data_IF_773841126453
#
_entry.id   IF_773841126453
#
_cell.length_a   1.000
_cell.length_b   1.000
_cell.length_c   1.000
_cell.angle_alpha   90.00
_cell.angle_beta   90.00
_cell.angle_gamma   90.00
#
_symmetry.space_group_name_H-M   'P 1'
#
loop_
_entity.id
_entity.type
_entity.pdbx_description
1 polymer ?
#
# COMPACT_ATOMS: atom_id res chain seq x y z
N UNK A 1 1.41 -38.27 13.19
CA UNK A 1 2.24 -37.23 12.69
C UNK A 1 2.00 -36.55 10.78
N UNK A 2 0.64 -37.27 10.34
CA UNK A 2 0.55 -36.68 8.85
C UNK A 2 -0.25 -36.24 8.77
N UNK A 3 -1.25 -35.02 9.57
CA UNK A 3 -2.07 -33.98 9.56
C UNK A 3 -1.74 -32.89 9.57
N UNK A 4 -0.27 -32.46 10.45
CA UNK A 4 0.05 -31.34 10.50
C UNK A 4 0.42 -30.42 9.07
N UNK A 5 1.21 -31.36 8.03
CA UNK A 5 1.47 -30.76 6.58
C UNK A 5 0.24 -30.64 6.27
N UNK A 6 -0.75 -30.84 6.61
CA UNK A 6 -1.74 -30.26 5.16
C UNK A 6 -2.03 -28.79 5.64
N UNK A 7 -2.15 -29.06 6.85
CA UNK A 7 -2.80 -27.46 7.78
C UNK A 7 -1.48 -26.55 7.31
N UNK A 8 -0.14 -26.57 7.28
CA UNK A 8 0.64 -25.66 6.36
C UNK A 8 0.60 -25.07 5.24
N UNK A 9 -0.21 -26.01 4.52
CA UNK A 9 -0.63 -25.79 3.17
C UNK A 9 -1.73 -24.84 2.75
N UNK A 10 -2.74 -24.73 3.93
CA UNK A 10 -3.31 -23.39 3.78
C UNK A 10 -3.40 -22.53 4.42
N UNK A 11 -2.52 -22.05 4.89
CA UNK A 11 -1.92 -20.32 5.39
C UNK A 11 -0.99 -19.74 4.64
N UNK A 12 -0.50 -20.47 3.02
CA UNK A 12 0.14 -20.40 1.94
C UNK A 12 -0.48 -19.30 0.97
N UNK A 13 -1.81 -19.42 0.58
CA UNK A 13 -2.46 -18.76 -0.05
C UNK A 13 -3.02 -18.17 0.36
N UNK A 14 -2.72 -16.71 1.25
CA UNK A 14 -2.72 -15.80 1.83
C UNK A 14 -2.82 -14.89 0.29
N UNK A 15 -3.68 -14.93 -0.89
CA UNK A 15 -4.17 -13.55 -1.21
C UNK A 15 -3.95 -12.41 -0.85
N UNK A 16 -2.74 -11.72 -1.08
CA UNK A 16 -2.84 -10.78 -1.06
C UNK A 16 -4.13 -9.54 -1.67
N UNK A 17 -4.75 -9.38 -1.24
CA UNK A 17 -6.17 -8.29 -1.88
C UNK A 17 -5.39 -7.35 -2.79
N UNK A 18 -5.24 -7.66 -4.16
CA UNK A 18 -4.24 -6.96 -5.21
C UNK A 18 -4.90 -5.49 -5.17
N UNK A 19 -5.23 -4.57 -4.56
CA UNK A 19 -5.36 -3.27 -4.60
C UNK A 19 -3.60 -2.62 -5.04
N UNK A 20 -4.07 -2.00 -6.07
CA UNK A 20 -2.29 -1.91 -6.44
C UNK A 20 -2.24 -0.40 -5.53
N UNK A 21 -1.73 -0.98 -4.58
CA UNK A 21 -0.98 0.00 -2.99
C UNK A 21 0.54 0.74 -3.65
N UNK A 22 0.47 1.65 -3.39
CA UNK A 22 1.76 2.62 -3.79
C UNK A 22 1.46 3.72 -2.80
N UNK A 23 2.83 4.40 -2.59
CA UNK A 23 3.07 5.50 -1.74
C UNK A 23 3.29 6.73 -3.40
N UNK A 24 2.23 7.79 -2.76
CA UNK A 24 1.90 9.18 -3.77
C UNK A 24 2.24 10.28 -3.26
N UNK A 25 3.49 10.69 -3.63
CA UNK A 25 4.56 12.27 -3.19
C UNK A 25 6.07 12.00 -3.52
N UNK A 26 6.48 13.04 -4.22
CA UNK A 26 7.92 13.18 -4.51
C UNK A 26 8.69 13.61 -3.13
N UNK A 27 9.81 13.28 -2.83
CA UNK A 27 10.76 13.46 -1.64
C UNK A 27 11.62 14.42 -2.46
N UNK A 28 12.57 15.18 -2.44
CA UNK A 28 12.31 15.97 -0.82
C UNK A 28 11.08 16.93 -0.19
N UNK A 29 10.15 17.35 -1.12
CA UNK A 29 9.42 18.17 -0.62
C UNK A 29 7.57 17.12 -0.87
N UNK A 30 7.01 16.90 0.03
CA UNK A 30 6.26 15.85 -0.21
C UNK A 30 4.74 16.16 -0.25
N UNK A 31 4.63 17.13 -1.57
CA UNK A 31 3.03 17.43 -1.71
C UNK A 31 1.58 18.14 -0.85
N UNK A 32 1.49 18.90 -0.53
CA UNK A 32 0.07 19.69 0.35
C UNK A 32 -1.21 19.71 0.54
N UNK A 33 -1.32 18.61 -0.77
CA UNK A 33 -2.94 18.78 -1.13
C UNK A 33 -2.87 17.13 -1.18
N UNK A 34 -2.50 16.35 -0.48
CA UNK A 34 -2.83 14.98 -0.01
C UNK A 34 -3.70 14.41 -0.55
N UNK A 35 -4.17 14.11 -2.05
CA UNK A 35 -5.24 13.20 -2.30
C UNK A 35 -4.61 11.87 -3.29
N UNK A 36 -5.02 10.79 -2.62
CA UNK A 36 -4.97 9.89 -3.82
C UNK A 36 -5.74 10.18 -5.10
N UNK A 37 -5.63 9.69 -6.30
CA UNK A 37 -5.98 9.65 -7.13
C UNK A 37 -7.68 8.80 -7.01
N UNK A 38 -8.37 9.74 -7.77
CA UNK A 38 -9.85 9.35 -7.69
C UNK A 38 -9.93 7.52 -7.76
N UNK A 39 -10.74 6.60 -7.08
CA UNK A 39 -11.16 5.56 -6.81
C UNK A 39 -10.04 4.55 -5.75
N UNK A 40 -8.82 5.42 -5.82
CA UNK A 40 -7.97 5.08 -4.48
C UNK A 40 -7.90 6.09 -3.18
N UNK A 41 -8.22 4.91 -1.80
CA UNK A 41 -8.14 5.63 -0.86
C UNK A 41 -7.03 5.89 -0.10
N UNK A 42 -6.53 6.84 0.89
CA UNK A 42 -5.33 6.79 1.43
C UNK A 42 -5.58 5.74 2.71
N UNK A 43 -4.32 4.97 2.89
CA UNK A 43 -4.32 3.88 3.90
C UNK A 43 -3.58 4.14 4.97
N UNK A 44 -2.09 4.79 4.74
CA UNK A 44 -1.59 5.46 5.51
C UNK A 44 -0.71 6.41 5.28
N UNK A 45 -0.41 7.15 6.26
CA UNK A 45 0.79 8.50 5.92
C UNK A 45 2.17 8.29 6.70
N UNK A 46 3.18 8.88 5.71
CA UNK A 46 4.38 8.63 6.30
C UNK A 46 5.27 9.66 5.73
N UNK A 47 6.45 10.39 6.68
CA UNK A 47 7.65 11.22 5.75
C UNK A 47 8.30 10.28 5.18
N UNK A 48 8.44 8.82 5.47
CA UNK A 48 9.62 8.17 4.54
C UNK A 48 8.58 6.86 3.99
N UNK A 49 7.67 7.39 3.07
CA UNK A 49 7.05 5.94 2.70
C UNK A 49 7.55 5.17 1.56
N UNK A 50 8.23 5.87 0.94
CA UNK A 50 9.30 4.77 -0.44
C UNK A 50 10.68 4.56 -0.04
N UNK A 51 11.09 4.92 1.26
CA UNK A 51 12.51 5.01 1.45
C UNK A 51 13.20 6.21 1.63
N UNK A 52 12.55 7.16 0.80
CA UNK A 52 12.78 8.68 0.54
C UNK A 52 12.12 9.42 1.79
N UNK A 53 12.64 10.51 2.21
CA UNK A 53 12.23 11.30 3.52
C UNK A 53 12.02 12.36 2.77
N UNK A 54 11.01 13.58 3.05
CA UNK A 54 10.27 14.27 2.77
C UNK A 54 10.50 15.23 3.84
N UNK A 55 10.97 16.66 3.18
CA UNK A 55 11.19 17.66 3.92
C UNK A 55 10.14 18.22 4.58
N UNK A 56 9.08 18.77 4.06
CA UNK A 56 8.00 19.24 3.67
C UNK A 56 7.30 18.27 3.77
N UNK A 57 5.76 18.33 4.57
CA UNK A 57 5.00 17.85 4.30
C UNK A 57 4.82 16.12 4.20
N UNK A 58 4.16 15.20 3.85
CA UNK A 58 4.21 13.62 4.02
C UNK A 58 3.35 13.01 2.94
N UNK A 59 3.84 11.35 2.47
CA UNK A 59 3.46 10.71 1.52
C UNK A 59 2.30 9.76 1.76
N UNK A 60 1.36 10.10 1.17
CA UNK A 60 0.25 9.13 1.58
C UNK A 60 0.49 7.34 0.65
N UNK A 61 0.27 6.74 1.42
CA UNK A 61 0.22 5.26 0.72
C UNK A 61 -1.63 4.87 0.54
N UNK A 62 -1.73 5.19 -1.23
CA UNK A 62 -2.90 4.88 -1.28
C UNK A 62 -2.94 3.54 -1.97
N UNK A 63 -3.94 2.99 -2.01
CA UNK A 63 -4.73 1.96 -2.23
C UNK A 63 -6.35 1.78 -3.05
N UNK A 64 -5.68 1.29 -4.53
CA UNK A 64 -6.89 1.29 -5.21
C UNK A 64 -7.35 0.05 -5.64
N UNK A 65 -8.84 -0.07 -5.05
CA UNK A 65 -9.63 -1.54 -6.18
C UNK A 65 -8.85 -1.49 -7.36
N UNK A 66 -8.85 -3.17 -7.76
CA UNK A 66 -8.47 -3.50 -9.03
C UNK A 66 -10.22 -3.00 -9.71
N UNK A 67 -9.83 -2.16 -10.53
CA UNK A 67 -10.92 -2.17 -11.80
C UNK A 67 -10.84 -3.02 -12.84
N UNK A 68 -11.91 -4.21 -12.38
CA UNK A 68 -12.46 -5.42 -13.10
C UNK A 68 -12.93 -4.93 -14.58
N UNK A 69 -12.25 -4.57 -15.27
CA UNK A 69 -12.65 -4.39 -16.60
C UNK A 69 -12.74 -5.69 -17.93
#
# INVERSE_FOLDING_TARGET
>A
MRFVFFFFFLLIISKSVNGLCKWYGTAPFCFINNSCPRGCAATLQSTTGDGHTCWLSYKNFCCCLPRIV
#
